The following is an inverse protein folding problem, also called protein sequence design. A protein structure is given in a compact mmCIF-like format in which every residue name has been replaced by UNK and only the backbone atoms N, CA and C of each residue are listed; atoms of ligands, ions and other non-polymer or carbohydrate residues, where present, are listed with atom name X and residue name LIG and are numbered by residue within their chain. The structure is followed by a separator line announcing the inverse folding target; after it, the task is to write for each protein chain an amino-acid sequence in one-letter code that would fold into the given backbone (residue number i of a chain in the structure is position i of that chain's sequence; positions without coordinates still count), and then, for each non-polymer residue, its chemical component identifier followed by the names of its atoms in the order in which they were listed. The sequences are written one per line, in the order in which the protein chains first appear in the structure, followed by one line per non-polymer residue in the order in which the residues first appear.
data_IF_844547683901
#
_entry.id   IF_844547683901
#
_cell.length_a   1.000
_cell.length_b   1.000
_cell.length_c   1.000
_cell.angle_alpha   90.00
_cell.angle_beta   90.00
_cell.angle_gamma   90.00
#
_symmetry.space_group_name_H-M   'P 1'
#
loop_
_entity.id
_entity.type
_entity.pdbx_description
1 polymer ?
#
# COMPACT_ATOMS: atom_id res chain seq x y z
N UNK A 1 14.89 -53.95 26.60
CA UNK A 1 13.64 -53.89 26.02
C UNK A 1 13.72 -51.88 26.01
N UNK A 2 13.64 -51.34 25.23
CA UNK A 2 14.23 -50.14 25.08
C UNK A 2 12.55 -49.40 24.47
N UNK A 3 11.65 -49.17 25.34
CA UNK A 3 10.50 -48.46 24.64
C UNK A 3 11.01 -47.01 23.91
N UNK A 4 10.87 -47.22 22.39
CA UNK A 4 11.08 -45.76 21.52
C UNK A 4 10.20 -45.08 21.31
N UNK A 5 9.82 -44.13 22.60
CA UNK A 5 8.96 -43.28 22.55
C UNK A 5 8.68 -42.67 20.94
N UNK A 6 7.21 -42.74 20.48
CA UNK A 6 6.99 -42.14 19.06
C UNK A 6 6.73 -40.89 19.32
N UNK A 7 7.42 -39.96 18.93
CA UNK A 7 7.59 -38.62 18.45
C UNK A 7 6.64 -38.23 18.06
N UNK A 8 5.40 -38.70 18.05
CA UNK A 8 4.15 -37.83 16.93
C UNK A 8 4.06 -36.32 17.01
N UNK A 9 4.99 -35.78 16.24
CA UNK A 9 5.46 -33.98 16.12
C UNK A 9 3.87 -33.75 15.63
N UNK A 10 2.44 -33.11 16.21
CA UNK A 10 1.06 -32.68 15.82
C UNK A 10 1.27 -32.17 14.87
N UNK A 11 1.63 -32.13 13.34
CA UNK A 11 1.00 -31.57 12.37
C UNK A 11 0.56 -30.07 12.89
N UNK A 12 1.45 -29.06 13.10
CA UNK A 12 0.77 -27.76 13.59
C UNK A 12 -0.43 -27.48 12.35
N UNK A 13 -1.82 -27.38 12.83
CA UNK A 13 -2.80 -26.81 11.67
C UNK A 13 -2.69 -25.60 11.64
N UNK A 14 -2.70 -25.02 9.98
CA UNK A 14 -3.06 -23.96 9.20
C UNK A 14 -3.97 -23.29 10.27
N UNK A 15 -3.91 -22.12 11.45
CA UNK A 15 -5.69 -21.52 11.81
C UNK A 15 -6.26 -20.91 10.48
N UNK A 16 -6.75 -21.41 9.83
CA UNK A 16 -7.65 -21.10 8.42
C UNK A 16 -8.32 -20.09 8.87
N UNK A 17 -9.12 -20.00 9.78
CA UNK A 17 -9.99 -19.11 10.20
C UNK A 17 -9.68 -17.77 10.20
N UNK A 18 -8.38 -17.76 11.17
CA UNK A 18 -7.96 -16.04 11.61
C UNK A 18 -7.42 -15.72 9.48
N UNK A 19 -6.55 -16.35 8.81
CA UNK A 19 -6.07 -16.18 7.96
C UNK A 19 -7.31 -15.55 6.93
N UNK A 20 -8.48 -16.55 6.97
CA UNK A 20 -9.44 -15.94 5.83
C UNK A 20 -10.14 -14.70 5.91
N UNK A 21 -9.79 -14.38 7.75
CA UNK A 21 -11.03 -13.24 8.32
C UNK A 21 -9.63 -11.93 8.17
N UNK A 22 -8.34 -12.36 8.00
CA UNK A 22 -7.54 -11.17 8.26
C UNK A 22 -7.70 -11.09 6.20
N UNK A 23 -7.58 -12.06 5.47
CA UNK A 23 -7.37 -11.64 4.06
C UNK A 23 -8.66 -10.99 3.88
N UNK A 24 -10.11 -11.06 3.90
CA UNK A 24 -11.03 -10.40 4.12
C UNK A 24 -11.05 -9.41 4.49
N UNK A 25 -10.36 -8.94 6.01
CA UNK A 25 -10.02 -7.52 6.11
C UNK A 25 -8.89 -6.63 5.28
N UNK A 26 -8.37 -7.48 4.83
CA UNK A 26 -7.20 -6.80 4.00
C UNK A 26 -8.19 -6.00 3.03
N UNK A 27 -8.50 -7.23 1.73
CA UNK A 27 -9.42 -6.90 1.05
C UNK A 27 -10.21 -5.76 0.98
N UNK A 28 -11.29 -5.77 2.14
CA UNK A 28 -11.94 -4.59 2.80
C UNK A 28 -11.39 -3.12 2.78
N UNK A 29 -10.34 -3.49 3.68
CA UNK A 29 -9.54 -2.26 3.54
C UNK A 29 -8.68 -1.47 2.23
N UNK A 30 -8.48 -2.14 1.55
CA UNK A 30 -7.61 -1.83 0.18
C UNK A 30 -8.77 -1.68 -0.85
N UNK A 31 -9.94 -2.08 -0.77
CA UNK A 31 -10.47 -2.32 -2.06
C UNK A 31 -11.48 -1.12 -2.36
N UNK A 32 -12.01 0.02 -1.29
CA UNK A 32 -12.77 0.51 -1.42
C UNK A 32 -11.64 1.89 -1.83
N UNK A 33 -10.43 1.95 -1.22
CA UNK A 33 -9.08 2.39 -1.43
C UNK A 33 -9.17 2.87 -2.93
N UNK A 34 -8.96 1.89 -3.47
CA UNK A 34 -8.59 1.93 -4.80
C UNK A 34 -9.37 2.07 -5.74
N UNK A 35 -11.11 2.32 -5.39
CA UNK A 35 -11.78 2.80 -6.13
C UNK A 35 -12.15 3.97 -5.98
N UNK A 36 -11.45 4.90 -4.82
CA UNK A 36 -12.16 6.38 -4.48
C UNK A 36 -11.85 7.09 -6.25
N UNK A 37 -11.10 7.02 -7.04
CA UNK A 37 -10.79 7.70 -8.53
C UNK A 37 -12.53 7.51 -9.26
N UNK A 38 -12.86 6.36 -8.89
CA UNK A 38 -14.57 6.35 -9.76
C UNK A 38 -15.48 7.73 -9.22
N UNK A 39 -15.20 8.10 -7.92
CA UNK A 39 -16.14 9.14 -7.16
C UNK A 39 -16.00 10.23 -7.76
N UNK A 40 -14.42 10.61 -8.48
CA UNK A 40 -14.52 12.21 -8.26
C UNK A 40 -15.04 12.72 -9.11
N UNK A 41 -15.76 12.05 -10.68
CA UNK A 41 -16.30 12.96 -11.66
C UNK A 41 -17.58 13.33 -11.01
N UNK A 42 -18.85 12.19 -10.59
CA UNK A 42 -19.92 12.11 -10.63
C UNK A 42 -19.98 13.47 -9.17
N UNK A 43 -19.25 13.08 -7.97
CA UNK A 43 -19.20 14.29 -6.72
C UNK A 43 -18.56 15.56 -6.85
N UNK A 44 -17.98 15.83 -8.41
CA UNK A 44 -17.20 17.04 -8.57
C UNK A 44 -18.89 17.48 -9.28
N UNK A 45 -19.56 17.20 -10.27
CA UNK A 45 -20.23 17.57 -11.12
C UNK A 45 -21.31 17.88 -10.02
N UNK A 46 -21.72 17.50 -9.25
CA UNK A 46 -23.35 17.21 -7.98
C UNK A 46 -22.84 18.71 -7.23
N UNK A 47 -21.70 18.31 -6.82
CA UNK A 47 -20.89 19.55 -5.32
C UNK A 47 -20.57 21.11 -6.08
N UNK A 48 -20.07 20.84 -7.59
CA UNK A 48 -19.33 22.46 -7.93
C UNK A 48 -18.00 21.95 -7.82
N UNK A 49 -17.06 21.38 -7.93
CA UNK A 49 -16.01 21.05 -6.44
C UNK A 49 -15.46 21.15 -7.64
N UNK A 50 -13.61 21.73 -7.32
CA UNK A 50 -12.46 21.06 -8.66
C UNK A 50 -11.75 19.94 -8.07
N UNK A 51 -10.98 19.83 -9.22
CA UNK A 51 -10.31 18.48 -9.30
C UNK A 51 -9.02 18.56 -7.85
N UNK A 52 -8.74 19.85 -7.65
CA UNK A 52 -7.51 20.38 -6.54
C UNK A 52 -8.03 19.77 -5.06
N UNK A 53 -9.78 19.99 -4.94
CA UNK A 53 -10.43 19.60 -3.91
C UNK A 53 -10.54 18.05 -3.60
N UNK A 54 -10.73 17.49 -4.98
CA UNK A 54 -10.70 15.79 -4.52
C UNK A 54 -9.05 15.23 -4.14
N UNK A 55 -8.99 15.63 -5.19
CA UNK A 55 -6.80 15.79 -5.11
C UNK A 55 -6.50 15.94 -3.69
N UNK A 56 -6.46 17.12 -3.27
CA UNK A 56 -6.06 17.62 -1.64
C UNK A 56 -6.89 16.23 -0.64
N UNK A 57 -8.16 15.74 -1.08
CA UNK A 57 -8.26 14.90 0.00
C UNK A 57 -7.78 13.59 -0.09
N UNK A 58 -7.51 13.36 -1.30
CA UNK A 58 -6.92 11.87 -1.92
C UNK A 58 -5.59 11.90 -1.05
N UNK A 59 -4.94 13.06 -1.26
CA UNK A 59 -3.70 12.88 -1.17
C UNK A 59 -3.55 12.79 0.62
N UNK A 60 -3.97 13.71 1.33
CA UNK A 60 -4.29 13.93 2.84
C UNK A 60 -4.47 12.38 3.45
N UNK A 61 -5.21 11.16 2.62
CA UNK A 61 -5.54 9.99 2.95
C UNK A 61 -4.56 9.40 2.72
N UNK A 62 -3.72 9.46 1.99
CA UNK A 62 -2.23 9.00 1.96
C UNK A 62 -1.12 9.23 2.54
N UNK A 63 -1.18 10.55 3.39
CA UNK A 63 -0.25 11.27 4.40
C UNK A 63 -0.50 11.08 5.68
N UNK A 64 -1.78 10.81 6.14
CA UNK A 64 -2.96 10.04 7.20
C UNK A 64 -2.73 8.78 7.71
N UNK A 65 -2.31 8.25 5.99
CA UNK A 65 -2.39 6.50 6.12
C UNK A 65 -0.85 6.39 6.83
N UNK A 66 0.37 7.08 6.55
CA UNK A 66 1.68 7.18 6.39
C UNK A 66 2.21 6.98 7.57
N UNK A 67 1.15 8.24 8.00
CA UNK A 67 1.60 8.87 9.50
C UNK A 67 0.78 8.03 10.84
N UNK A 68 0.00 7.57 10.48
CA UNK A 68 -0.70 6.28 11.44
C UNK A 68 0.02 5.23 11.38
N UNK A 69 0.46 4.63 10.36
CA UNK A 69 1.00 3.30 10.62
C UNK A 69 1.45 2.90 11.63
N UNK A 70 2.98 3.65 12.22
CA UNK A 70 3.63 3.74 13.03
C UNK A 70 2.75 3.48 14.48
N UNK A 71 2.09 4.43 14.89
CA UNK A 71 1.24 4.89 15.70
C UNK A 71 0.16 3.70 15.76
N UNK A 72 -0.71 2.77 15.04
CA UNK A 72 -1.62 1.62 15.05
C UNK A 72 -0.63 0.81 15.48
N UNK A 73 0.39 0.68 14.72
CA UNK A 73 1.40 -0.26 14.90
C UNK A 73 1.78 -0.64 16.44
N UNK A 74 2.44 0.46 17.10
CA UNK A 74 2.61 0.49 18.24
C UNK A 74 1.64 0.19 19.51
N UNK A 75 0.18 0.39 18.88
CA UNK A 75 -1.00 0.45 20.10
C UNK A 75 -1.57 -1.44 19.43
N UNK A 76 -0.91 -1.60 18.44
CA UNK A 76 -1.40 -3.24 17.70
C UNK A 76 -0.79 -4.08 18.87
N UNK A 77 0.65 -3.71 18.96
CA UNK A 77 1.42 -4.64 20.00
C UNK A 77 1.19 -4.33 21.20
N UNK A 78 0.24 -3.20 21.60
CA UNK A 78 0.71 -3.03 23.49
C UNK A 78 -0.93 -3.59 23.57
N UNK A 79 -1.66 -3.75 22.65
CA UNK A 79 -2.97 -3.92 23.53
C UNK A 79 -3.98 -4.82 22.54
N UNK A 80 -3.10 -5.28 21.08
CA UNK A 80 -3.81 -6.09 20.61
C UNK A 80 -4.04 -6.07 19.49
N UNK A 81 -3.73 -6.60 18.39
CA UNK A 81 -4.35 -6.31 16.82
C UNK A 81 -5.77 -6.29 16.83
N UNK A 82 -6.85 -7.31 17.34
CA UNK A 82 -8.26 -7.02 17.26
C UNK A 82 -8.65 -5.75 17.39
N UNK A 83 -8.20 -4.94 18.19
CA UNK A 83 -8.86 -3.97 18.79
C UNK A 83 -8.46 -2.41 18.25
N UNK A 84 -6.93 -2.36 17.03
CA UNK A 84 -6.89 -1.62 16.47
C UNK A 84 -7.81 -1.76 15.04
N UNK A 85 -7.94 -3.24 14.66
CA UNK A 85 -8.54 -3.47 13.29
C UNK A 85 -10.23 -2.62 13.81
N UNK A 86 -10.61 -2.91 14.77
CA UNK A 86 -11.90 -2.87 15.13
C UNK A 86 -12.05 -1.36 15.00
N UNK A 87 -11.13 -0.67 16.23
CA UNK A 87 -10.87 1.28 15.90
C UNK A 87 -11.06 1.37 14.59
N UNK A 88 -10.07 1.20 13.44
CA UNK A 88 -9.68 1.43 12.34
C UNK A 88 -11.17 0.90 11.35
N UNK A 89 -12.09 -0.34 11.42
CA UNK A 89 -13.01 -0.30 10.63
C UNK A 89 -13.77 0.60 10.74
N UNK A 90 -14.18 1.07 12.14
CA UNK A 90 -15.22 2.04 12.55
C UNK A 90 -15.01 3.44 11.82
N UNK A 91 -13.50 4.02 12.65
CA UNK A 91 -12.73 5.02 11.64
C UNK A 91 -13.12 5.40 10.14
N UNK A 92 -12.66 4.40 9.50
CA UNK A 92 -12.80 3.91 8.06
C UNK A 92 -14.56 4.63 7.77
N UNK A 93 -15.61 3.35 8.71
CA UNK A 93 -16.95 3.63 7.99
C UNK A 93 -17.78 5.00 7.93
N UNK A 94 -17.10 5.55 9.56
CA UNK A 94 -17.77 6.83 9.86
C UNK A 94 -16.67 8.30 8.66
N UNK A 95 -15.51 7.87 8.23
CA UNK A 95 -14.94 8.50 7.19
C UNK A 95 -15.55 8.40 5.80
N UNK A 96 -16.09 7.18 5.39
CA UNK A 96 -16.76 6.77 3.88
C UNK A 96 -18.27 7.38 4.50
N UNK A 97 -19.09 7.83 5.44
CA UNK A 97 -20.04 8.25 5.41
C UNK A 97 -20.16 9.53 5.82
N UNK A 98 -19.61 10.25 6.06
CA UNK A 98 -18.79 11.73 6.41
C UNK A 98 -18.85 12.33 4.75
N UNK A 99 -17.79 11.23 3.81
CA UNK A 99 -17.59 11.56 2.44
C UNK A 99 -19.00 11.33 1.66
N UNK A 100 -20.30 10.70 2.28
CA UNK A 100 -21.11 10.43 1.33
C UNK A 100 -22.28 11.71 1.72
N UNK A 101 -21.91 12.17 2.47
CA UNK A 101 -22.88 13.32 3.10
C UNK A 101 -22.16 14.85 3.03
N UNK A 102 -21.69 14.80 2.63
CA UNK A 102 -20.15 15.87 2.57
C UNK A 102 -20.64 17.13 1.96
N UNK A 103 -21.09 18.05 2.68
CA UNK A 103 -21.78 19.33 1.67
C UNK A 103 -21.01 20.51 1.74
N UNK A 104 -19.48 20.48 2.56
CA UNK A 104 -18.26 21.26 2.30
C UNK A 104 -17.53 20.63 1.88
N UNK A 105 -16.27 21.39 1.41
CA UNK A 105 -14.64 21.28 1.38
C UNK A 105 -14.12 20.14 2.44
N UNK A 106 -14.23 21.61 3.86
CA UNK A 106 -14.02 20.71 4.99
C UNK A 106 -14.13 19.28 5.36
N UNK A 107 -15.53 18.79 5.13
CA UNK A 107 -16.10 17.93 5.30
C UNK A 107 -15.89 16.70 4.20
N UNK A 108 -15.29 16.69 3.34
CA UNK A 108 -14.28 15.69 2.26
C UNK A 108 -13.22 15.60 2.97
N UNK A 109 -12.28 16.79 3.17
CA UNK A 109 -10.85 16.51 3.23
C UNK A 109 -10.92 15.75 4.92
N UNK A 110 -11.86 16.02 6.08
CA UNK A 110 -11.61 14.89 7.00
C UNK A 110 -12.17 14.04 6.74
N UNK A 111 -13.50 13.25 6.31
CA UNK A 111 -14.02 12.24 5.80
C UNK A 111 -12.89 11.42 5.11
N UNK A 112 -12.76 12.21 3.58
CA UNK A 112 -12.39 11.10 2.82
C UNK A 112 -10.31 11.09 3.39
N UNK A 113 -9.69 12.54 3.88
CA UNK A 113 -8.67 12.70 3.84
C UNK A 113 -7.91 11.89 5.31
N UNK A 114 -8.55 12.50 6.24
CA UNK A 114 -8.11 12.07 7.37
C UNK A 114 -9.00 10.70 8.08
N UNK A 115 -10.06 11.14 8.37
CA UNK A 115 -10.82 9.47 8.75
C UNK A 115 -10.41 8.39 7.99
N UNK A 116 -10.52 8.28 6.58
CA UNK A 116 -10.51 7.17 5.60
C UNK A 116 -8.95 6.74 5.58
N UNK A 117 -7.99 8.02 5.71
CA UNK A 117 -6.49 7.66 5.75
C UNK A 117 -6.03 6.73 7.50
N UNK A 118 -6.53 7.18 8.04
CA UNK A 118 -6.45 6.60 9.80
C UNK A 118 -6.77 5.30 9.50
N UNK A 119 -8.26 5.11 9.25
CA UNK A 119 -8.87 4.07 9.23
C UNK A 119 -7.78 2.82 8.09
N UNK A 120 -7.48 3.15 6.74
CA UNK A 120 -6.42 2.35 6.61
C UNK A 120 -5.39 2.09 7.31
N UNK A 121 -4.84 3.44 7.51
CA UNK A 121 -3.34 2.99 8.72
C UNK A 121 -3.81 1.92 9.95
N UNK A 122 -5.18 1.97 10.20
CA UNK A 122 -5.20 1.09 11.57
C UNK A 122 -6.08 -0.23 10.86
N UNK A 123 -6.33 -0.29 9.76
CA UNK A 123 -6.61 -1.88 8.64
C UNK A 123 -5.69 -1.93 8.55
N UNK A 124 -4.17 -1.84 8.07
CA UNK A 124 -3.47 -1.48 7.34
C UNK A 124 -2.46 -2.97 7.44
N UNK A 125 -2.20 -4.01 6.05
CA UNK A 125 -1.87 -5.27 5.97
C UNK A 125 -0.28 -5.06 6.62
N UNK A 126 0.49 -4.79 7.17
CA UNK A 126 1.65 -5.09 8.23
C UNK A 126 1.28 -5.47 9.27
N UNK A 127 -0.50 -4.75 10.17
CA UNK A 127 -1.35 -5.02 10.96
C UNK A 127 -1.69 -6.69 11.02
N UNK A 128 -2.47 -6.98 9.66
CA UNK A 128 -2.74 -8.17 9.79
C UNK A 128 -1.77 -9.12 9.51
N UNK A 129 -0.92 -8.84 8.75
CA UNK A 129 0.72 -9.73 8.58
C UNK A 129 1.28 -10.02 10.24
N UNK A 130 1.02 -9.13 11.08
CA UNK A 130 1.68 -9.50 12.32
C UNK A 130 0.72 -10.21 12.82
N UNK A 131 -0.51 -10.31 12.67
CA UNK A 131 -1.29 -11.18 13.51
C UNK A 131 -1.01 -12.83 12.72
N UNK A 132 -0.90 -12.97 11.60
CA UNK A 132 -0.90 -13.96 11.27
C UNK A 132 0.58 -14.59 11.83
N UNK A 133 1.81 -13.81 11.55
CA UNK A 133 2.75 -14.51 12.16
C UNK A 133 3.04 -14.89 13.67
N UNK A 134 1.79 -14.58 14.67
CA UNK A 134 1.55 -14.85 15.82
C UNK A 134 0.83 -16.45 15.48
N UNK A 135 0.09 -16.57 14.72
CA UNK A 135 -0.82 -17.85 14.83
C UNK A 135 -0.16 -18.55 14.06
N UNK A 136 0.72 -18.93 12.99
CA UNK A 136 1.30 -19.24 12.41
C UNK A 136 2.35 -20.19 12.52
N UNK A 137 2.81 -21.16 12.33
CA UNK A 137 4.75 -21.99 12.54
C UNK A 137 5.08 -21.13 11.49
N UNK A 138 6.44 -21.11 12.25
CA UNK A 138 7.79 -20.34 11.14
C UNK A 138 7.95 -21.24 9.75
N UNK A 139 7.48 -21.97 9.43
CA UNK A 139 7.79 -22.82 8.37
C UNK A 139 6.85 -22.45 7.45
N UNK A 140 5.32 -22.19 7.39
CA UNK A 140 4.68 -21.77 6.70
C UNK A 140 4.02 -20.16 6.50
N UNK A 141 4.95 -19.85 7.42
CA UNK A 141 4.82 -18.19 7.87
C UNK A 141 4.84 -17.50 5.79
N UNK A 142 5.70 -17.18 5.85
CA UNK A 142 6.08 -16.82 4.13
C UNK A 142 4.70 -17.48 3.02
N UNK A 143 4.02 -18.51 2.91
CA UNK A 143 3.01 -18.82 2.26
C UNK A 143 1.90 -18.02 2.68
N UNK A 144 1.77 -17.65 4.21
CA UNK A 144 0.27 -17.57 4.83
C UNK A 144 0.08 -15.69 4.49
N UNK A 145 1.66 -14.88 4.20
CA UNK A 145 1.90 -13.62 4.32
C UNK A 145 1.65 -13.42 2.62
N UNK A 146 1.97 -14.01 1.90
CA UNK A 146 1.71 -14.27 0.37
C UNK A 146 0.66 -14.52 0.22
N UNK A 147 -0.36 -14.94 1.00
CA UNK A 147 -2.23 -15.17 0.71
C UNK A 147 -2.50 -13.60 1.19
N UNK A 148 -2.03 -13.57 2.09
CA UNK A 148 -2.68 -11.81 2.87
C UNK A 148 -2.47 -10.60 1.92
N UNK A 149 -1.41 -10.64 1.30
CA UNK A 149 -0.71 -10.04 0.46
C UNK A 149 -1.82 -9.81 -1.23
N UNK A 150 -1.41 -10.90 -1.31
CA UNK A 150 -2.65 -11.48 -2.45
C UNK A 150 -4.16 -11.18 -2.17
N UNK A 151 -4.57 -11.27 -1.14
CA UNK A 151 -6.09 -10.69 -0.53
C UNK A 151 -6.20 -9.38 -0.76
N UNK A 152 -5.13 -8.33 -0.57
CA UNK A 152 -5.48 -6.47 -0.62
C UNK A 152 -5.61 -6.35 -1.93
N UNK A 153 -4.62 -7.42 -3.18
CA UNK A 153 -5.12 -6.71 -4.68
C UNK A 153 -5.72 -7.28 -5.04
N UNK A 154 -6.56 -8.32 -4.54
CA UNK A 154 -7.67 -8.92 -4.61
C UNK A 154 -9.04 -8.43 -4.39
N UNK A 155 -8.82 -7.25 -3.35
CA UNK A 155 -9.85 -6.42 -2.95
C UNK A 155 -9.56 -5.08 -4.14
N UNK A 156 -8.47 -4.83 -4.36
CA UNK A 156 -8.76 -3.74 -5.78
C UNK A 156 -9.09 -4.31 -7.02
N UNK A 157 -8.77 -5.30 -7.32
CA UNK A 157 -9.34 -5.88 -8.77
C UNK A 157 -11.01 -5.86 -8.23
N UNK A 158 -11.27 -6.45 -7.28
CA UNK A 158 -13.04 -6.29 -7.14
C UNK A 158 -13.96 -5.38 -7.07
N UNK A 159 -12.75 -4.37 -5.93
CA UNK A 159 -13.81 -3.36 -5.78
C UNK A 159 -14.08 -2.24 -6.81
N UNK A 160 -13.34 -2.41 -8.05
CA UNK A 160 -12.99 -1.72 -9.37
C UNK A 160 -14.81 -1.99 -9.91
N UNK A 161 -14.85 -2.94 -10.31
CA UNK A 161 -16.29 -3.04 -11.24
C UNK A 161 -17.46 -2.83 -9.96
N UNK A 162 -17.33 -2.84 -8.71
CA UNK A 162 -18.10 -3.32 -7.49
C UNK A 162 -18.33 -2.20 -7.18
N UNK A 163 -17.49 -0.86 -7.45
CA UNK A 163 -18.05 0.53 -7.07
C UNK A 163 -18.57 1.39 -8.48
N UNK A 164 -17.82 0.62 -9.28
CA UNK A 164 -18.64 1.79 -11.02
C UNK A 164 -20.03 0.71 -10.92
N UNK A 165 -20.21 -0.37 -10.69
CA UNK A 165 -21.64 -1.21 -10.74
C UNK A 165 -22.64 -0.42 -9.83
N UNK A 166 -21.91 0.21 -8.81
CA UNK A 166 -23.19 0.23 -7.73
C UNK A 166 -23.37 1.86 -7.56
N UNK A 167 -22.55 2.71 -8.22
CA UNK A 167 -22.48 3.84 -8.49
C UNK A 167 -23.23 3.94 -9.65
N UNK A 168 -23.45 3.29 -11.15
CA UNK A 168 -24.50 3.42 -11.73
C UNK A 168 -25.75 3.19 -11.44
N UNK A 169 -25.87 2.18 -10.71
CA UNK A 169 -27.17 1.90 -9.89
C UNK A 169 -27.97 2.92 -8.79
N UNK A 170 -27.27 3.65 -7.87
CA UNK A 170 -27.55 4.04 -6.68
C UNK A 170 -27.08 5.73 -6.85
N UNK A 171 -25.75 5.95 -7.69
CA UNK A 171 -25.38 7.25 -7.60
C UNK A 171 -23.94 6.79 -6.50
N UNK A 172 -23.15 8.06 -6.14
CA UNK A 172 -22.06 8.08 -5.63
C UNK A 172 -22.19 8.14 -4.31
N UNK A 173 -23.51 8.75 -3.82
CA UNK A 173 -23.55 9.16 -2.41
C UNK A 173 -24.23 7.69 -1.68
N UNK A 174 -24.62 6.97 -2.19
CA UNK A 174 -25.52 6.21 -1.24
C UNK A 174 -24.79 4.92 -1.64
N UNK A 175 -23.64 4.33 -2.25
CA UNK A 175 -22.38 3.58 -3.05
C UNK A 175 -21.18 3.81 -1.82
N UNK A 176 -21.41 5.10 -1.27
CA UNK A 176 -20.50 5.57 -0.15
C UNK A 176 -20.65 4.68 1.36
N UNK A 177 -22.28 4.92 1.67
CA UNK A 177 -22.80 4.90 3.02
C UNK A 177 -23.11 2.88 2.35
N UNK A 178 -23.25 2.45 1.54
CA UNK A 178 -23.23 0.90 1.37
C UNK A 178 -21.74 0.53 1.36
N UNK A 179 -20.29 1.48 1.14
CA UNK A 179 -19.22 0.81 1.63
C UNK A 179 -18.69 1.70 3.22
N UNK A 180 -19.27 2.06 3.16
CA UNK A 180 -19.31 2.60 4.88
C UNK A 180 -19.74 1.12 5.83
N UNK A 181 -20.99 0.71 5.34
CA UNK A 181 -21.98 -0.35 5.92
C UNK A 181 -20.44 -1.63 5.81
N UNK A 182 -20.53 -1.94 4.86
CA UNK A 182 -19.43 -3.04 4.40
C UNK A 182 -17.83 -2.59 5.64
N UNK A 183 -17.58 -1.86 6.03
CA UNK A 183 -16.25 -1.63 6.91
C UNK A 183 -17.13 -1.87 8.20
N UNK A 184 -18.27 -1.74 8.47
CA UNK A 184 -18.62 -2.41 10.00
C UNK A 184 -18.53 -3.84 10.25
N UNK A 185 -18.50 -4.65 9.00
CA UNK A 185 -17.95 -6.24 8.92
C UNK A 185 -16.55 -6.03 9.89
N UNK A 186 -15.65 -5.09 9.88
CA UNK A 186 -14.29 -5.54 10.37
C UNK A 186 -13.73 -5.69 11.47
N UNK A 187 -14.87 -5.24 12.64
CA UNK A 187 -14.87 -5.63 13.67
C UNK A 187 -15.35 -6.65 14.03
N UNK A 188 -16.29 -7.32 13.37
CA UNK A 188 -16.43 -8.93 13.50
C UNK A 188 -15.48 -9.81 12.93
N UNK A 189 -14.53 -9.53 11.78
CA UNK A 189 -14.05 -10.31 11.34
C UNK A 189 -12.81 -10.04 12.28
N UNK A 190 -12.48 -8.90 13.09
CA UNK A 190 -11.11 -9.11 13.21
C UNK A 190 -11.07 -10.02 15.15
N UNK A 191 -12.21 -10.55 15.80
CA UNK A 191 -12.41 -11.48 16.36
C UNK A 191 -11.55 -12.39 16.64
N UNK A 192 -11.29 -13.16 15.51
CA UNK A 192 -10.42 -14.31 15.37
C UNK A 192 -9.08 -14.02 15.79
N UNK A 193 -8.51 -12.73 15.24
CA UNK A 193 -7.21 -11.99 15.17
C UNK A 193 -6.63 -12.10 16.45
N UNK A 194 -7.86 -12.15 17.70
CA UNK A 194 -7.68 -11.56 18.86
C UNK A 194 -6.29 -12.73 19.73
N UNK A 195 -5.66 -11.77 19.77
CA UNK A 195 -4.16 -13.06 20.39
C UNK A 195 -3.56 -12.54 21.41
N UNK A 196 -2.52 -12.90 22.62
CA UNK A 196 -1.95 -11.90 23.48
C UNK A 196 -1.16 -11.78 22.76
N UNK A 197 -0.63 -10.26 23.19
CA UNK A 197 0.71 -9.24 22.81
C UNK A 197 1.75 -10.24 23.39
N UNK A 198 1.76 -10.71 24.19
CA UNK A 198 3.40 -10.74 24.96
C UNK A 198 4.12 -12.20 24.38
N UNK A 199 4.69 -11.77 23.30
CA UNK A 199 6.01 -12.85 23.34
C UNK A 199 7.36 -12.08 24.22
N UNK A 200 7.29 -12.84 25.28
CA UNK A 200 8.05 -12.54 26.11
C UNK A 200 9.82 -12.90 25.85
N UNK A 201 9.74 -14.07 24.54
CA UNK A 201 11.04 -13.64 23.83
C UNK A 201 11.59 -13.02 22.77
N UNK A 202 11.55 -12.05 22.53
CA UNK A 202 12.03 -10.72 22.01
C UNK A 202 12.87 -9.81 23.56
N UNK A 203 12.88 -10.54 24.43
CA UNK A 203 14.25 -9.52 25.07
C UNK A 203 14.90 -9.81 25.22
N UNK A 204 15.37 -10.88 24.28
CA UNK A 204 16.95 -11.83 24.60
C UNK A 204 18.07 -11.05 23.12
N UNK A 205 17.93 -10.01 23.58
CA UNK A 205 19.20 -9.43 22.00
C UNK A 205 19.93 -8.43 22.64
N UNK A 206 21.21 -9.05 23.11
CA UNK A 206 22.43 -7.78 23.54
C UNK A 206 22.64 -6.98 22.53
N UNK A 207 22.03 -6.53 22.28
CA UNK A 207 22.27 -5.35 21.32
C UNK A 207 21.94 -3.55 21.74
N UNK A 208 22.76 -2.96 22.17
CA UNK A 208 22.01 -1.98 22.95
C UNK A 208 22.00 -0.32 22.27
N UNK A 209 21.48 -0.45 21.30
CA UNK A 209 21.16 0.16 19.66
C UNK A 209 19.60 0.95 20.30
N UNK A 210 19.89 2.02 20.67
CA UNK A 210 18.52 2.84 20.69
C UNK A 210 18.20 3.25 18.99
N UNK A 211 16.40 3.16 19.04
CA UNK A 211 15.66 3.81 18.48
C UNK A 211 16.15 4.82 17.72
N UNK A 212 16.23 6.17 18.35
CA UNK A 212 17.03 7.09 17.77
C UNK A 212 17.95 6.86 17.42
N UNK A 213 19.63 6.32 17.47
CA UNK A 213 20.86 5.85 17.09
C UNK A 213 20.81 5.21 15.71
N UNK A 214 19.59 4.00 16.01
CA UNK A 214 19.55 3.25 14.69
C UNK A 214 18.69 3.98 13.41
N UNK A 215 17.90 5.10 13.60
CA UNK A 215 17.40 5.86 12.79
C UNK A 215 18.72 6.82 12.15
N UNK A 216 19.09 7.37 13.30
CA UNK A 216 20.56 7.95 12.66
C UNK A 216 21.68 7.35 11.78
N UNK A 217 22.25 6.33 12.18
CA UNK A 217 22.87 5.57 11.70
C UNK A 217 22.03 5.45 10.01
N UNK A 218 20.84 5.22 10.05
CA UNK A 218 20.15 4.84 8.58
C UNK A 218 20.50 5.99 7.53
N UNK A 219 19.64 7.01 8.31
CA UNK A 219 19.80 8.74 7.50
C UNK A 219 20.89 8.83 6.74
N UNK A 220 21.87 8.67 8.10
CA UNK A 220 23.81 8.83 7.68
C UNK A 220 23.68 7.76 6.58
N UNK A 221 23.27 6.83 6.42
CA UNK A 221 23.90 6.01 5.18
C UNK A 221 23.64 6.23 3.50
N UNK A 222 24.15 6.75 2.68
CA UNK A 222 24.21 6.91 1.62
C UNK A 222 22.99 5.96 0.76
N UNK A 223 23.26 4.61 0.84
CA UNK A 223 22.33 3.74 0.20
C UNK A 223 20.71 3.63 0.67
N UNK A 224 20.64 3.55 1.73
CA UNK A 224 19.47 3.72 2.55
C UNK A 224 18.48 5.18 1.70
N UNK A 225 19.12 6.53 2.40
CA UNK A 225 18.69 7.91 1.62
C UNK A 225 18.49 7.72 0.16
N UNK A 226 19.08 7.12 -0.34
CA UNK A 226 18.76 6.97 -1.75
C UNK A 226 18.07 5.88 -2.11
N UNK A 227 17.58 4.72 -1.51
CA UNK A 227 16.40 3.66 -1.35
C UNK A 227 15.17 4.67 -0.44
N UNK A 228 15.01 5.16 -0.11
CA UNK A 228 14.21 6.42 0.78
C UNK A 228 13.30 6.87 -0.26
N UNK A 229 14.33 7.97 -1.17
CA UNK A 229 14.28 8.78 -2.14
C UNK A 229 13.91 8.03 -3.64
N UNK A 230 13.97 7.06 -4.01
CA UNK A 230 13.66 6.19 -5.07
C UNK A 230 11.92 6.02 -4.59
N UNK A 231 12.27 5.30 -3.85
CA UNK A 231 10.67 4.54 -3.07
C UNK A 231 9.32 5.85 -3.30
N UNK A 232 9.96 6.91 -2.72
CA UNK A 232 9.08 7.98 -2.95
C UNK A 232 8.40 8.16 -4.58
N UNK A 233 9.07 8.08 -5.23
CA UNK A 233 8.44 8.30 -7.08
C UNK A 233 7.45 7.06 -6.82
N UNK A 234 7.21 5.87 -6.21
CA UNK A 234 6.50 4.45 -6.16
C UNK A 234 5.45 5.33 -5.95
N UNK A 235 5.39 6.28 -4.46
CA UNK A 235 4.55 6.33 -4.41
C UNK A 235 3.45 7.40 -4.94
N UNK A 236 3.99 8.61 -5.54
CA UNK A 236 4.13 9.29 -6.60
C UNK A 236 3.30 9.00 -8.09
N UNK A 237 3.52 8.03 -8.30
CA UNK A 237 2.77 7.11 -9.40
C UNK A 237 2.16 6.39 -9.21
N UNK A 238 1.99 5.35 -8.59
CA UNK A 238 0.49 4.58 -8.02
C UNK A 238 -0.37 5.24 -7.30
N UNK A 239 -0.28 6.29 -6.69
CA UNK A 239 -1.27 7.09 -6.06
C UNK A 239 -1.87 8.17 -6.82
N UNK A 240 -1.32 8.64 -8.19
CA UNK A 240 -1.87 9.49 -9.33
C UNK A 240 -2.54 8.49 -10.10
N UNK A 241 -2.11 7.16 -10.56
CA UNK A 241 -2.84 6.48 -11.47
C UNK A 241 -4.13 5.95 -10.07
N UNK A 242 -4.15 5.88 -9.30
CA UNK A 242 -5.33 5.09 -8.53
C UNK A 242 -6.39 6.85 -8.59
N UNK A 243 -5.93 7.65 -8.41
CA UNK A 243 -7.06 8.78 -7.83
C UNK A 243 -7.07 9.23 -9.01
N UNK A 244 -6.53 9.71 -10.39
CA UNK A 244 -6.98 10.44 -11.44
C UNK A 244 -7.07 9.22 -13.15
N UNK A 245 -6.80 8.08 -13.20
CA UNK A 245 -7.13 7.25 -13.97
C UNK A 245 -8.20 7.00 -14.10
N UNK A 246 -9.49 7.18 -13.67
CA UNK A 246 -10.78 6.97 -14.01
C UNK A 246 -11.26 8.33 -14.61
N UNK A 247 -11.07 9.60 -14.10
CA UNK A 247 -11.23 10.87 -14.90
C UNK A 247 -10.30 10.97 -16.14
N UNK A 248 -9.04 10.83 -16.06
CA UNK A 248 -8.43 10.49 -17.48
C UNK A 248 -8.99 9.76 -18.50
N UNK A 249 -9.12 8.63 -18.07
CA UNK A 249 -9.82 8.10 -19.65
C UNK A 249 -11.39 9.13 -19.80
N UNK A 250 -11.66 9.36 -19.05
CA UNK A 250 -13.47 9.97 -20.03
C UNK A 250 -12.60 10.80 -20.09
N UNK A 251 -11.48 12.11 -20.13
CA UNK A 251 -11.60 13.02 -20.34
C UNK A 251 -10.90 13.18 -21.84
N UNK A 252 -10.02 12.10 -22.00
CA UNK A 252 -9.78 11.23 -23.53
C UNK A 252 -10.64 10.67 -24.41
N UNK A 253 -12.04 10.87 -23.87
CA UNK A 253 -12.92 9.96 -24.66
C UNK A 253 -13.56 8.94 -24.66
N UNK A 254 -12.47 7.84 -24.04
CA UNK A 254 -12.46 6.62 -24.00
C UNK A 254 -13.78 6.00 -23.17
N UNK A 255 -14.63 5.08 -23.12
CA UNK A 255 -15.82 4.94 -22.49
C UNK A 255 -15.22 4.29 -20.87
N UNK A 256 -16.23 4.62 -19.74
CA UNK A 256 -15.83 4.54 -18.44
C UNK A 256 -15.42 3.14 -18.09
N UNK A 257 -15.98 1.91 -18.78
CA UNK A 257 -15.78 0.65 -19.00
C UNK A 257 -14.22 0.19 -18.99
N UNK A 258 -13.47 0.96 -19.09
CA UNK A 258 -11.94 0.87 -19.87
C UNK A 258 -11.50 1.30 -18.61
N UNK A 259 -11.97 2.33 -17.75
CA UNK A 259 -11.57 2.82 -16.57
C UNK A 259 -11.76 1.29 -15.55
N UNK A 260 -12.78 1.42 -15.24
CA UNK A 260 -13.11 0.02 -14.59
C UNK A 260 -11.92 -1.12 -15.02
N UNK A 261 -11.91 -1.45 -16.66
CA UNK A 261 -10.72 -2.63 -16.71
C UNK A 261 -9.55 -2.56 -16.22
N UNK A 262 -9.40 -1.20 -16.59
CA UNK A 262 -7.56 -1.08 -15.95
C UNK A 262 -7.24 -1.36 -14.84
N UNK A 263 -8.02 -0.37 -13.96
CA UNK A 263 -7.72 -0.37 -12.48
C UNK A 263 -8.13 -2.09 -11.87
N UNK A 264 -8.97 -3.15 -12.15
CA UNK A 264 -9.18 -4.24 -12.14
C UNK A 264 -8.06 -4.96 -12.64
N UNK A 265 -7.56 -5.09 -13.50
CA UNK A 265 -6.40 -5.49 -14.10
C UNK A 265 -5.00 -4.63 -13.64
N UNK A 266 -4.19 -4.17 -13.31
CA UNK A 266 -3.74 -2.99 -12.06
C UNK A 266 -3.76 -3.79 -11.15
N UNK A 267 -5.01 -4.23 -10.43
CA UNK A 267 -4.65 -5.45 -9.28
C UNK A 267 -4.95 -6.72 -9.55
N UNK A 268 -5.12 -6.92 -10.54
CA UNK A 268 -4.93 -8.65 -10.86
C UNK A 268 -3.76 -9.18 -11.24
N UNK A 269 -3.35 -8.38 -12.02
CA UNK A 269 -1.45 -8.50 -12.29
C UNK A 269 -0.72 -8.12 -10.98
N UNK A 270 -0.81 -7.12 -10.14
CA UNK A 270 -0.24 -6.82 -9.04
C UNK A 270 0.19 -8.14 -8.36
N UNK A 271 -0.89 -8.91 -8.15
CA UNK A 271 -0.80 -10.28 -7.66
C UNK A 271 0.14 -11.09 -8.26
N UNK A 272 0.57 -11.37 -9.69
CA UNK A 272 1.61 -11.50 -10.40
C UNK A 272 2.90 -11.20 -10.18
N UNK A 273 3.26 -9.51 -10.38
CA UNK A 273 3.75 -9.02 -10.46
C UNK A 273 4.94 -8.92 -9.15
N UNK A 274 4.19 -9.05 -7.61
CA UNK A 274 4.34 -9.17 -6.90
C UNK A 274 5.34 -10.49 -6.13
N UNK A 275 4.81 -11.95 -6.97
CA UNK A 275 5.20 -13.01 -6.41
C UNK A 275 6.37 -12.97 -7.29
N UNK A 276 6.68 -12.70 -9.00
CA UNK A 276 7.54 -12.96 -9.47
C UNK A 276 8.65 -11.82 -8.99
N UNK A 277 8.36 -10.88 -8.54
CA UNK A 277 9.34 -9.58 -7.89
C UNK A 277 10.20 -10.45 -6.76
N UNK A 278 8.88 -11.28 -5.68
CA UNK A 278 9.77 -12.04 -4.41
C UNK A 278 10.75 -13.34 -5.14
N UNK A 279 10.66 -13.82 -5.64
CA UNK A 279 11.53 -14.72 -6.61
C UNK A 279 13.06 -13.71 -7.47
N UNK A 280 12.42 -13.17 -8.28
CA UNK A 280 13.30 -12.83 -9.20
C UNK A 280 14.56 -11.65 -7.92
N UNK A 281 14.26 -10.77 -7.26
CA UNK A 281 14.35 -10.24 -5.95
C UNK A 281 15.47 -11.64 -5.13
N UNK A 282 15.32 -12.67 -4.72
CA UNK A 282 16.25 -14.03 -4.49
C UNK A 282 17.54 -14.16 -5.10
N UNK A 283 17.44 -14.17 -6.65
CA UNK A 283 18.06 -14.63 -7.65
C UNK A 283 19.35 -13.40 -8.58
N UNK A 284 19.15 -11.94 -8.33
CA UNK A 284 19.48 -11.00 -8.93
C UNK A 284 19.61 -10.11 -7.98
N UNK A 285 20.63 -8.69 -8.38
CA UNK A 285 20.61 -8.01 -7.77
C UNK A 285 19.39 -7.02 -7.35
N UNK A 286 19.34 -6.33 -6.39
CA UNK A 286 17.92 -5.83 -5.95
C UNK A 286 17.89 -4.71 -5.97
N UNK A 287 18.91 -3.55 -6.20
CA UNK A 287 18.99 -1.99 -6.47
C UNK A 287 18.99 -2.28 -8.01
N UNK A 288 19.48 -2.55 -8.98
CA UNK A 288 19.17 -3.13 -10.52
C UNK A 288 17.90 -3.14 -10.58
N UNK A 289 17.41 -4.31 -10.66
CA UNK A 289 16.00 -5.18 -10.31
C UNK A 289 15.21 -3.88 -9.92
N UNK A 290 15.19 -2.98 -9.08
CA UNK A 290 14.39 -1.85 -8.87
C UNK A 290 14.37 -0.68 -10.05
N UNK A 291 15.81 -0.55 -10.47
CA UNK A 291 16.33 -0.05 -11.25
C UNK A 291 15.55 -0.27 -13.24
N UNK A 292 15.70 -1.45 -13.07
CA UNK A 292 14.71 -1.59 -14.07
C UNK A 292 13.23 -2.16 -13.87
N UNK A 293 12.43 -1.91 -12.85
CA UNK A 293 11.57 -1.60 -12.63
C UNK A 293 10.62 -0.01 -12.80
N UNK A 294 11.62 0.65 -12.40
CA UNK A 294 11.12 1.78 -12.71
C UNK A 294 11.47 2.73 -14.31
N UNK A 295 12.06 2.10 -14.36
CA UNK A 295 12.05 2.31 -16.21
C UNK A 295 11.21 1.73 -17.16
N UNK A 296 11.14 0.51 -16.67
CA UNK A 296 9.50 -0.34 -17.30
C UNK A 296 8.50 0.56 -16.97
N UNK A 297 8.37 1.17 -15.86
CA UNK A 297 6.89 2.11 -15.47
C UNK A 297 7.02 3.25 -16.21
N UNK A 298 8.49 3.83 -16.33
CA UNK A 298 8.46 5.23 -17.45
C UNK A 298 8.49 4.77 -18.47
N UNK A 299 8.91 4.17 -19.41
CA UNK A 299 8.65 2.97 -20.94
C UNK A 299 6.38 2.93 -21.01
N UNK A 300 6.38 2.58 -19.96
CA UNK A 300 4.96 1.73 -19.89
C UNK A 300 4.26 3.17 -20.44
N UNK A 301 4.38 4.50 -19.13
CA UNK A 301 3.60 5.90 -19.23
C UNK A 301 3.86 6.43 -20.63
N UNK A 302 5.25 6.97 -21.01
CA UNK A 302 5.60 7.54 -21.72
C UNK A 302 4.98 6.66 -23.16
N UNK A 303 4.91 5.40 -23.57
CA UNK A 303 4.02 4.76 -24.55
C UNK A 303 2.98 5.11 -24.78
N UNK A 304 1.84 4.87 -23.40
CA UNK A 304 1.24 5.18 -23.10
C UNK A 304 0.19 6.76 -23.86
N UNK A 305 1.00 7.38 -23.36
CA UNK A 305 0.89 8.90 -24.05
C UNK A 305 1.26 8.97 -25.08
N UNK A 306 2.21 8.50 -25.90
CA UNK A 306 2.83 8.90 -27.45
C UNK A 306 2.19 8.21 -28.11
N UNK A 307 1.64 6.91 -27.55
CA UNK A 307 1.10 6.15 -29.23
C UNK A 307 -0.82 6.61 -28.95
N UNK A 308 -0.98 6.22 -30.00
CA UNK A 308 -2.60 5.97 -30.20
C UNK A 308 -3.55 5.40 -29.19
N UNK A 309 -4.36 6.89 -28.17
CA UNK A 309 -5.10 6.26 -26.90
C UNK A 309 -6.44 5.47 -27.67
N UNK A 310 -6.42 3.97 -27.30
CA UNK A 310 -7.46 3.38 -27.54
C UNK A 310 -7.99 2.44 -26.38
N UNK A 311 -8.72 1.65 -26.52
CA UNK A 311 -9.37 0.83 -25.28
C UNK A 311 -8.07 -0.39 -24.95
N UNK A 312 -7.62 -0.80 -26.41
CA UNK A 312 -6.42 -1.68 -26.07
C UNK A 312 -5.02 -1.33 -25.93
N UNK A 313 -4.77 -0.20 -25.95
CA UNK A 313 -3.67 0.53 -25.27
C UNK A 313 -3.82 0.98 -23.78
N UNK A 314 -4.96 1.16 -23.36
CA UNK A 314 -5.50 1.31 -21.86
C UNK A 314 -5.31 -0.39 -21.51
N UNK A 315 -6.11 -1.51 -22.28
CA UNK A 315 -5.32 -2.61 -21.58
C UNK A 315 -4.17 -3.37 -21.07
N UNK A 316 -3.30 -2.83 -22.01
CA UNK A 316 -2.54 -3.24 -22.29
C UNK A 316 -1.52 -2.10 -21.12
N UNK A 317 -1.43 -1.04 -21.36
CA UNK A 317 -0.77 -0.11 -20.23
C UNK A 317 -1.66 -1.02 -18.41
N UNK A 318 -2.51 -1.29 -18.77
CA UNK A 318 -3.17 -1.55 -17.41
C UNK A 318 -2.25 -3.12 -17.04
N UNK A 319 -2.02 -3.88 -17.48
CA UNK A 319 -0.95 -5.46 -17.26
C UNK A 319 0.18 -5.34 -17.10
N UNK A 320 0.88 -3.95 -18.30
CA UNK A 320 2.21 -3.51 -17.63
C UNK A 320 2.28 -2.84 -16.57
N UNK A 321 1.25 -1.84 -16.26
CA UNK A 321 1.23 -1.11 -15.00
C UNK A 321 1.49 -2.06 -14.05
N UNK A 322 0.39 -2.99 -13.82
CA UNK A 322 -0.57 -3.97 -12.76
C UNK A 322 1.19 -4.87 -12.47
N UNK A 323 1.65 -5.36 -13.60
CA UNK A 323 3.07 -6.55 -13.29
C UNK A 323 3.81 -5.45 -12.64
N UNK A 324 3.84 -4.33 -12.77
CA UNK A 324 5.45 -3.36 -11.98
C UNK A 324 4.33 -2.76 -10.64
N UNK A 325 3.26 -2.95 -10.71
CA UNK A 325 2.78 -2.01 -9.31
C UNK A 325 3.15 -1.85 -8.14
N UNK A 326 3.78 -3.06 -7.44
CA UNK A 326 3.81 -3.28 -5.86
C UNK A 326 5.25 -4.10 -5.96
N UNK A 327 5.69 -4.60 -7.66
CA UNK A 327 6.72 -5.14 -7.16
C UNK A 327 7.98 -5.12 -7.32
N UNK A 328 8.00 -3.15 -6.25
CA UNK A 328 9.28 -2.21 -5.54
C UNK A 328 9.24 -2.75 -4.55
N UNK A 329 7.99 -3.14 -4.02
CA UNK A 329 7.93 -3.16 -2.34
C UNK A 329 8.72 -4.82 -2.20
N UNK A 330 8.87 -6.29 -2.39
CA UNK A 330 9.82 -7.02 -1.55
C UNK A 330 11.08 -6.44 -1.75
N UNK A 331 11.38 -5.85 -2.49
CA UNK A 331 13.25 -5.85 -3.10
C UNK A 331 13.76 -4.92 -1.83
N UNK A 332 13.01 -3.25 -2.02
CA UNK A 332 12.50 -2.75 -1.22
C UNK A 332 13.19 -2.90 0.72
N UNK A 333 12.28 -3.96 1.12
CA UNK A 333 12.16 -4.19 2.09
C UNK A 333 13.64 -5.49 2.78
N UNK A 334 13.62 -6.20 1.80
CA UNK A 334 14.82 -6.94 1.46
C UNK A 334 15.81 -5.79 1.70
N UNK A 335 16.18 -4.93 0.89
CA UNK A 335 17.53 -4.13 1.15
C UNK A 335 17.43 -3.32 2.59
N UNK A 336 16.41 -3.19 3.00
CA UNK A 336 16.83 -2.69 4.08
C UNK A 336 16.45 -3.90 5.31
N UNK A 337 16.29 -4.92 4.97
CA UNK A 337 17.18 -5.65 6.03
C UNK A 337 18.31 -6.41 5.76
N UNK A 338 18.79 -6.35 4.43
CA UNK A 338 20.21 -6.55 4.02
C UNK A 338 21.29 -5.58 5.12
N UNK A 339 20.88 -4.68 5.08
CA UNK A 339 21.96 -3.09 5.46
C UNK A 339 21.48 -3.21 6.83
N UNK A 340 20.54 -3.27 7.30
CA UNK A 340 20.38 -2.79 8.60
C UNK A 340 20.23 -3.95 9.71
N UNK A 341 19.65 -5.11 8.97
CA UNK A 341 19.07 -6.47 10.05
C UNK A 341 17.50 -6.76 10.26
N UNK A 342 17.61 -7.11 11.35
CA UNK A 342 15.84 -7.71 11.31
C UNK A 342 15.63 -6.47 12.76
N UNK A 343 16.26 -6.37 13.53
CA UNK A 343 15.93 -5.52 14.77
C UNK A 343 15.18 -4.53 14.34
N UNK A 344 15.44 -3.22 13.85
CA UNK A 344 14.72 -2.31 13.47
C UNK A 344 14.01 -2.29 12.25
N UNK A 345 14.15 -3.27 11.62
CA UNK A 345 13.11 -3.46 10.15
C UNK A 345 12.14 -2.55 10.43
N UNK A 346 11.12 -2.70 10.94
CA UNK A 346 9.78 -2.37 11.20
C UNK A 346 9.81 -0.82 11.02
N UNK A 347 10.88 0.02 12.11
CA UNK A 347 10.97 1.16 12.07
C UNK A 347 11.58 1.84 10.84
N UNK A 348 12.90 1.17 10.28
CA UNK A 348 13.66 2.26 8.68
C UNK A 348 12.33 1.63 7.95
N UNK A 349 11.94 0.44 7.85
CA UNK A 349 10.65 0.43 6.57
C UNK A 349 9.92 0.94 6.74
N UNK A 350 9.16 1.33 7.51
CA UNK A 350 8.09 2.95 8.11
C UNK A 350 8.81 3.92 7.52
N UNK A 351 9.64 4.44 7.65
CA UNK A 351 10.80 5.15 7.29
C UNK A 351 10.01 5.70 5.37
N UNK A 352 10.87 4.46 5.02
CA UNK A 352 10.64 4.01 3.70
C UNK A 352 9.52 4.19 2.77
N UNK A 353 8.32 3.69 4.00
CA UNK A 353 6.80 3.36 3.53
C UNK A 353 6.10 5.50 3.33
N UNK A 354 6.88 5.99 4.60
CA UNK A 354 5.86 7.23 5.00
C UNK A 354 6.84 8.07 3.71
N UNK A 355 8.33 7.89 2.88
CA UNK A 355 8.65 8.15 1.58
C UNK A 355 7.92 8.13 0.62
N UNK A 356 7.03 6.88 0.26
CA UNK A 356 6.67 6.75 -0.22
C UNK A 356 4.64 7.30 -0.21
N UNK A 357 4.27 7.54 0.59
CA UNK A 357 3.11 8.46 1.34
C UNK A 357 3.39 9.99 1.00
N UNK A 358 4.24 10.41 1.27
CA UNK A 358 4.94 11.63 0.71
C UNK A 358 4.87 12.02 -0.57
N UNK A 359 5.27 10.96 -1.45
CA UNK A 359 5.21 11.05 -2.69
C UNK A 359 3.85 11.05 -3.38
N UNK A 360 2.90 9.81 -2.59
CA UNK A 360 1.39 9.63 -2.86
C UNK A 360 0.82 10.77 -2.38
N UNK A 361 0.93 11.60 -1.50
CA UNK A 361 0.39 12.91 -1.58
C UNK A 361 0.80 13.64 -2.73
N UNK A 362 1.71 14.11 -2.73
CA UNK A 362 2.52 15.03 -3.99
C UNK A 362 1.74 14.64 -5.07
N UNK A 363 1.52 13.51 -5.72
CA UNK A 363 1.31 12.63 -6.86
C UNK A 363 -0.12 12.90 -7.20
N UNK A 364 -1.42 12.83 -6.03
CA UNK A 364 -2.54 12.69 -6.36
C UNK A 364 -2.71 14.44 -6.45
N UNK A 365 -2.28 15.43 -5.33
CA UNK A 365 -2.53 17.01 -4.73
C UNK A 365 -2.26 17.37 -6.83
N UNK A 366 -1.05 17.34 -7.16
CA UNK A 366 -0.13 18.05 -7.85
C UNK A 366 -1.31 17.28 -9.02
N UNK A 367 -1.57 15.92 -9.06
CA UNK A 367 -3.12 15.79 -10.20
C UNK A 367 -4.08 16.88 -10.56
N UNK A 368 -4.54 16.78 -9.25
CA UNK A 368 -5.75 17.81 -9.46
C UNK A 368 -5.30 19.03 -9.64
N UNK A 369 -4.67 19.83 -8.99
CA UNK A 369 -3.75 20.70 -9.26
C UNK A 369 -3.62 21.11 -10.67
N UNK A 370 -2.71 20.71 -10.96
CA UNK A 370 -2.33 20.90 -12.46
C UNK A 370 -3.22 20.58 -13.34
N UNK A 371 -4.21 19.89 -13.71
CA UNK A 371 -5.15 19.58 -14.22
C UNK A 371 -6.41 20.81 -14.26
N UNK A 372 -6.16 21.19 -13.02
CA UNK A 372 -7.46 22.77 -12.60
C UNK A 372 -6.29 23.63 -13.41
N UNK A 373 -5.55 23.73 -13.46
CA UNK A 373 -4.77 24.99 -14.04
C UNK A 373 -4.24 25.05 -15.54
N UNK A 374 -3.57 23.70 -16.17
CA UNK A 374 -3.41 23.23 -17.36
C UNK A 374 -4.92 22.79 -18.43
N UNK A 375 -5.78 21.96 -17.91
CA UNK A 375 -6.69 21.66 -18.21
C UNK A 375 -6.53 20.49 -19.02
N UNK A 376 -5.47 19.81 -18.56
CA UNK A 376 -4.83 18.44 -18.91
C UNK A 376 -4.17 17.79 -17.62
N UNK A 377 -4.17 16.01 -17.74
CA UNK A 377 -2.88 15.75 -16.91
C UNK A 377 -1.60 15.39 -17.66
N UNK A 378 -1.41 15.77 -18.58
CA UNK A 378 0.02 15.49 -18.96
C UNK A 378 0.80 16.19 -18.51
N UNK A 379 1.37 17.42 -17.93
CA UNK A 379 2.14 17.35 -17.40
C UNK A 379 2.38 16.75 -16.04
N UNK A 380 1.60 16.42 -15.19
CA UNK A 380 1.83 15.37 -13.81
C UNK A 380 1.96 14.03 -14.27
N UNK A 381 1.62 13.24 -15.84
CA UNK A 381 1.73 12.11 -16.27
C UNK A 381 4.13 12.38 -16.76
N UNK A 382 4.39 13.25 -17.69
CA UNK A 382 5.11 13.50 -17.79
C UNK A 382 6.16 13.51 -16.46
N UNK A 383 5.25 14.41 -15.99
CA UNK A 383 6.44 14.72 -14.51
C UNK A 383 6.70 13.15 -13.81
N UNK A 384 5.57 12.24 -13.43
CA UNK A 384 5.87 10.68 -13.04
C UNK A 384 7.00 10.25 -13.81
N UNK A 385 6.88 10.40 -15.03
CA UNK A 385 8.13 9.34 -16.37
C UNK A 385 9.22 10.13 -16.11
N UNK A 386 9.88 11.78 -15.85
CA UNK A 386 11.44 12.11 -15.12
C UNK A 386 11.49 11.90 -13.96
N UNK A 387 10.41 11.40 -12.97
CA UNK A 387 10.65 10.94 -11.59
C UNK A 387 11.39 9.36 -11.81
N UNK A 388 10.11 8.73 -12.37
CA UNK A 388 11.01 7.12 -13.01
C UNK A 388 12.08 7.38 -13.14
N UNK A 389 12.50 7.54 -14.00
CA UNK A 389 13.73 7.98 -14.69
C UNK A 389 14.91 8.27 -13.52
N UNK A 390 14.57 9.14 -12.43
CA UNK A 390 15.45 9.40 -10.96
C UNK A 390 15.01 8.51 -10.59
N UNK A 391 14.35 7.99 -10.17
CA UNK A 391 14.21 6.68 -9.29
C UNK A 391 15.06 5.71 -9.72
N UNK A 392 14.99 4.84 -11.23
CA UNK A 392 15.96 4.54 -11.54
C UNK A 392 17.39 4.41 -11.58
N UNK A 393 17.99 6.07 -11.80
CA UNK A 393 19.56 6.29 -11.44
C UNK A 393 19.63 6.63 -10.23
N UNK A 394 18.68 7.10 -9.02
CA UNK A 394 19.14 6.78 -7.92
C UNK A 394 19.50 4.95 -7.10
N UNK A 395 18.49 4.24 -7.23
CA UNK A 395 18.81 2.72 -7.13
C UNK A 395 19.78 2.18 -7.55
N UNK A 396 20.81 2.88 -8.93
CA UNK A 396 22.10 2.13 -9.59
C UNK A 396 23.15 2.15 -8.45
N UNK A 397 23.23 2.90 -7.84
CA UNK A 397 24.35 3.07 -6.93
C UNK A 397 24.25 2.42 -5.64
N UNK A 398 23.00 2.09 -5.53
CA UNK A 398 23.39 1.77 -3.69
C UNK A 398 23.84 0.21 -3.48
N UNK A 399 24.07 0.29 -2.48
CA UNK A 399 24.98 -0.68 -2.21
C UNK A 399 24.48 -2.41 -1.31
N UNK A 400 24.14 -3.76 -1.91
CA UNK A 400 23.63 -4.42 -1.18
C UNK A 400 24.50 -5.13 -0.45
N UNK A 401 24.35 -5.03 0.29
CA UNK A 401 25.61 -5.51 1.93
C UNK A 401 25.31 -4.71 3.31
N UNK A 402 25.60 -5.23 4.30
CA UNK A 402 25.46 -4.60 5.23
C UNK A 402 25.94 -3.62 5.82
N UNK A 403 25.82 -2.74 7.19
CA UNK A 403 26.30 -1.45 7.47
C UNK A 403 27.31 -1.88 8.29
N UNK A 404 28.97 -0.97 7.75
CA UNK A 404 30.15 -1.73 8.70
C UNK A 404 29.72 -1.05 10.20
N UNK A 405 29.31 -1.91 10.87
CA UNK A 405 30.21 -1.26 12.24
C UNK A 405 30.95 -2.40 12.73
N UNK A 406 31.24 -1.11 13.78
CA UNK A 406 32.66 -1.66 14.67
C UNK A 406 32.55 -2.63 15.13
N UNK A 407 33.02 -3.87 15.72
CA UNK A 407 32.86 -4.88 16.38
C UNK A 407 33.02 -4.09 17.95
N UNK A 408 31.76 -4.93 18.98
CA UNK A 408 31.95 -4.27 19.93
C UNK A 408 33.08 -4.88 20.80
N UNK A 409 33.89 -4.49 20.66
CA UNK A 409 35.24 -4.78 21.56
C UNK A 409 34.38 -4.98 23.31
N UNK A 410 34.15 -6.41 23.56
CA UNK A 410 33.82 -6.69 24.96
C UNK A 410 33.98 -5.53 26.01
N UNK A 411 33.77 -4.89 26.89
CA UNK A 411 34.00 -4.53 27.87
C UNK A 411 34.73 -5.64 29.04
N UNK A 412 36.16 -5.44 29.02
CA UNK A 412 36.61 -6.47 29.60
C UNK A 412 36.05 -6.28 31.74
#
# INVERSE_FOLDING_TARGET
MTAATANTSARATVPWLIIICGCLIAALTFGPRSAMGFFQLPMLAEKGWDRTTFGLAMALQNLFWGLGLPFFGAIADRYGTWRVLTLGGLIYAAGLYMMATATSVGMLHIGCGILVGLGVAAGSFSIVLAAFARHTPPERRSIVFGIGTAAGSAGMFLFAPLSQGLITAYGWSDTLVYMSAMMLIIPVLAIPLAGNSHNPNSANAIDHQSVGAALREALGHRSYVLLVSGFFVCGFQVAFITAHFPAYIADIGIDARYAVIGLALIGFFNIIGSLASGVIGQKYSKPIFLAWIYIGRSIAVAAFLLLPQTPTSVVIFAIVMGLLWLSTVPPTNSLVAIMFGTRHLGMLGGVVFLSHQIGSFLGVWLGGYLYDHFGSYDPVWWLGVALGLFAAVVHWPIKERPVDRPALVPAE
#
